data_IF_002335943779
#
_entry.id   IF_002335943779
#
_cell.length_a   1.000
_cell.length_b   1.000
_cell.length_c   1.000
_cell.angle_alpha   90.00
_cell.angle_beta   90.00
_cell.angle_gamma   90.00
#
_symmetry.space_group_name_H-M   'P 1'
#
loop_
_entity.id
_entity.type
_entity.pdbx_description
1 polymer ?
#
# COMPACT_ATOMS: atom_id res chain seq x y z
N UNK A 1 12.65 12.19 -11.82
CA UNK A 1 11.75 12.14 -10.21
C UNK A 1 10.63 13.91 -10.19
N UNK A 2 9.68 13.20 -9.92
CA UNK A 2 8.41 14.03 -9.77
C UNK A 2 7.87 14.25 -8.34
N UNK A 3 7.15 15.47 -8.25
CA UNK A 3 6.97 16.67 -7.13
C UNK A 3 5.38 16.00 -6.86
N UNK A 4 5.27 16.13 -5.71
CA UNK A 4 3.55 15.44 -4.90
C UNK A 4 2.63 16.46 -6.02
N UNK A 5 2.81 17.67 -6.22
CA UNK A 5 2.11 18.46 -6.75
C UNK A 5 1.90 18.34 -8.44
N UNK A 6 2.71 17.61 -8.77
CA UNK A 6 2.99 16.76 -10.41
C UNK A 6 1.88 15.57 -10.42
N UNK A 7 2.30 14.84 -9.90
CA UNK A 7 1.46 13.64 -9.82
C UNK A 7 -0.32 13.87 -9.31
N UNK A 8 -0.37 14.61 -8.63
CA UNK A 8 -1.68 15.38 -8.45
C UNK A 8 -2.49 15.81 -9.21
N UNK A 9 -2.00 16.58 -10.05
CA UNK A 9 -2.13 17.10 -11.26
C UNK A 9 -2.43 16.40 -12.79
N UNK A 10 -2.04 15.24 -12.67
CA UNK A 10 -1.72 13.81 -13.56
C UNK A 10 -3.28 12.85 -12.99
N UNK A 11 -3.27 13.12 -11.54
CA UNK A 11 -4.80 12.84 -11.15
C UNK A 11 -5.61 12.85 -11.25
N UNK A 12 -5.69 14.60 -11.58
CA UNK A 12 -6.74 15.47 -11.72
C UNK A 12 -8.08 15.29 -10.49
N UNK A 13 -7.31 15.12 -9.39
CA UNK A 13 -7.92 15.27 -8.01
C UNK A 13 -8.75 17.03 -7.89
N UNK A 14 -9.72 16.65 -7.32
CA UNK A 14 -10.70 17.64 -7.00
C UNK A 14 -10.25 18.35 -5.25
N UNK A 15 -10.04 16.95 -5.22
CA UNK A 15 -9.48 17.42 -3.28
C UNK A 15 -8.19 18.38 -3.29
N UNK A 16 -8.47 20.09 -2.69
CA UNK A 16 -7.46 21.13 -2.48
C UNK A 16 -6.44 20.23 -1.61
N UNK A 17 -6.42 19.26 -0.58
CA UNK A 17 -5.29 18.98 0.29
C UNK A 17 -5.04 17.62 -0.33
N UNK A 18 -5.30 17.60 -1.75
CA UNK A 18 -4.78 15.50 -2.35
C UNK A 18 -2.80 16.20 -2.30
N UNK A 19 -2.35 16.92 -2.82
CA UNK A 19 -0.55 16.90 -2.47
C UNK A 19 -0.21 17.06 -1.06
N UNK A 20 -0.97 17.18 -0.26
CA UNK A 20 -0.54 17.00 1.56
C UNK A 20 -0.70 15.11 1.82
N UNK A 21 -1.75 14.69 0.95
CA UNK A 21 -1.93 13.82 1.63
C UNK A 21 -0.67 12.28 0.42
N UNK A 22 -0.86 12.67 -0.47
CA UNK A 22 0.23 12.20 -1.75
C UNK A 22 1.52 12.61 -1.20
N UNK A 23 1.51 13.41 -0.92
CA UNK A 23 3.26 13.72 0.02
C UNK A 23 3.79 13.00 1.20
N UNK A 24 2.56 12.71 2.05
CA UNK A 24 2.61 12.05 3.56
C UNK A 24 2.84 10.16 2.87
N UNK A 25 1.72 9.67 1.65
CA UNK A 25 1.86 8.00 1.12
C UNK A 25 3.26 8.12 0.87
N UNK A 26 3.79 9.12 -0.16
CA UNK A 26 5.33 8.74 -0.90
C UNK A 26 6.23 9.13 -0.04
N UNK A 27 5.88 9.66 1.41
CA UNK A 27 7.48 9.76 2.13
C UNK A 27 7.40 8.21 3.03
N UNK A 28 5.84 7.88 3.23
CA UNK A 28 6.00 6.63 4.18
C UNK A 28 6.75 5.58 2.60
N UNK A 29 6.37 5.11 1.62
CA UNK A 29 7.29 4.69 0.66
C UNK A 29 8.64 4.46 0.32
N UNK A 30 9.03 5.64 0.64
CA UNK A 30 10.14 5.99 0.84
C UNK A 30 10.73 5.91 1.82
N UNK A 31 10.46 5.88 3.36
CA UNK A 31 10.77 5.27 4.74
C UNK A 31 11.60 3.64 4.91
N UNK A 32 10.34 2.92 3.34
CA UNK A 32 10.92 1.58 3.15
C UNK A 32 11.08 1.45 1.82
N UNK A 33 11.66 2.49 1.42
CA UNK A 33 13.02 2.11 -0.06
C UNK A 33 12.13 1.92 -1.00
N UNK A 34 10.81 2.00 -1.38
CA UNK A 34 10.23 1.62 -2.59
C UNK A 34 10.51 3.09 -3.15
N UNK A 35 10.69 4.09 -2.56
CA UNK A 35 10.70 5.51 -3.84
C UNK A 35 12.31 6.23 -2.94
N UNK A 36 12.82 6.99 -3.59
CA UNK A 36 13.99 7.26 -3.74
C UNK A 36 13.10 9.12 -3.56
N UNK A 37 13.72 9.85 -2.62
CA UNK A 37 13.48 11.33 -2.45
C UNK A 37 14.81 12.31 -2.11
N UNK A 38 14.40 13.26 -3.27
CA UNK A 38 15.66 14.22 -3.22
C UNK A 38 14.88 15.97 -2.96
N UNK A 39 15.22 16.35 -1.74
CA UNK A 39 14.88 17.97 -1.82
C UNK A 39 15.67 18.84 -2.94
N UNK A 40 14.74 19.53 -3.90
CA UNK A 40 15.17 20.25 -4.66
C UNK A 40 15.08 21.76 -3.90
N UNK A 41 15.70 22.56 -4.39
CA UNK A 41 15.54 24.36 -3.72
C UNK A 41 15.42 25.14 -5.14
N UNK A 42 14.80 26.18 -5.09
CA UNK A 42 14.17 27.21 -6.34
C UNK A 42 15.18 28.15 -6.24
N UNK A 43 15.31 29.34 -7.31
CA UNK A 43 15.70 30.32 -7.38
C UNK A 43 15.02 30.95 -6.52
N UNK A 44 14.32 30.59 -5.43
CA UNK A 44 13.45 31.85 -4.25
C UNK A 44 13.47 30.96 -3.62
N UNK A 45 14.57 30.37 -3.18
CA UNK A 45 14.70 29.51 -1.83
C UNK A 45 13.83 28.09 -1.59
N UNK A 46 12.70 28.04 -1.99
CA UNK A 46 11.70 27.33 -1.87
C UNK A 46 12.00 25.82 -1.84
N UNK A 47 11.57 24.50 -1.22
CA UNK A 47 12.07 23.58 -1.26
C UNK A 47 10.93 22.82 -1.42
N UNK A 48 11.58 21.72 -2.92
CA UNK A 48 10.22 20.86 -3.09
C UNK A 48 10.68 19.41 -2.82
N UNK A 49 10.49 18.42 -2.33
CA UNK A 49 10.72 17.22 -2.33
C UNK A 49 9.89 16.53 -3.95
N UNK A 50 11.31 15.43 -4.42
CA UNK A 50 11.08 15.05 -6.04
C UNK A 50 11.16 13.40 -5.06
N UNK A 51 9.78 12.72 -5.81
CA UNK A 51 10.36 11.12 -5.61
C UNK A 51 10.83 10.33 -6.79
N UNK A 52 11.41 9.57 -6.81
CA UNK A 52 11.66 8.71 -7.89
C UNK A 52 11.41 7.23 -7.32
N UNK A 53 11.11 5.76 -8.31
CA UNK A 53 11.16 5.07 -8.31
C UNK A 53 12.79 4.12 -7.61
N UNK A 54 13.00 3.59 -6.53
CA UNK A 54 13.58 2.86 -5.85
C UNK A 54 14.27 1.88 -6.51
N UNK A 55 14.96 0.89 -6.50
CA UNK A 55 15.57 -0.71 -7.03
C UNK A 55 14.06 -1.41 -6.47
N UNK A 56 13.77 -1.43 -4.79
CA UNK A 56 12.50 -2.36 -4.83
C UNK A 56 11.02 -1.72 -5.07
N UNK A 57 10.67 -0.43 -5.70
CA UNK A 57 9.74 0.42 -6.22
C UNK A 57 9.33 -0.52 -7.66
N UNK A 58 10.81 -1.06 -8.71
CA UNK A 58 10.68 -1.67 -9.78
C UNK A 58 9.72 -2.63 -9.47
N UNK A 59 10.19 -3.63 -8.33
CA UNK A 59 8.46 -4.69 -8.64
C UNK A 59 7.20 -4.49 -8.48
N UNK A 60 6.97 -3.09 -8.74
CA UNK A 60 5.34 -2.57 -8.46
C UNK A 60 5.01 -1.95 -9.91
N UNK A 61 5.83 -1.84 -10.51
CA UNK A 61 5.57 -1.46 -12.00
C UNK A 61 5.64 -2.69 -12.84
N UNK A 62 5.08 -2.57 -13.80
CA UNK A 62 4.87 -3.75 -15.21
C UNK A 62 6.47 -3.61 -15.16
N UNK A 63 7.08 -4.18 -15.39
CA UNK A 63 8.51 -4.57 -16.75
C UNK A 63 8.48 -4.76 -18.12
N UNK A 64 9.05 -4.89 -18.65
CA UNK A 64 8.45 -4.92 -20.26
C UNK A 64 7.75 -6.43 -21.06
N UNK A 65 7.90 -7.43 -20.05
CA UNK A 65 6.76 -8.62 -20.10
C UNK A 65 5.56 -8.30 -19.42
N UNK A 66 5.12 -6.81 -18.95
CA UNK A 66 4.09 -6.40 -18.31
C UNK A 66 3.56 -7.54 -16.92
N UNK A 67 4.65 -7.79 -16.38
CA UNK A 67 4.33 -8.83 -14.96
C UNK A 67 4.77 -8.01 -13.64
N UNK A 68 4.22 -7.90 -13.06
CA UNK A 68 4.36 -7.08 -11.88
C UNK A 68 4.31 -7.57 -10.48
N UNK A 69 4.34 -7.32 -8.89
CA UNK A 69 3.71 -7.67 -7.83
C UNK A 69 2.51 -6.92 -7.45
N UNK A 70 2.17 -6.24 -8.12
CA UNK A 70 0.64 -5.56 -8.06
C UNK A 70 -0.53 -6.18 -8.38
N UNK A 71 -0.75 -7.13 -8.79
CA UNK A 71 -1.97 -7.95 -8.67
C UNK A 71 -1.46 -9.07 -7.49
N UNK A 72 -0.87 -9.53 -7.25
CA UNK A 72 -0.48 -9.93 -5.86
C UNK A 72 -1.00 -9.35 -4.58
N UNK A 73 -0.55 -8.11 -4.84
CA UNK A 73 -0.97 -7.49 -3.66
C UNK A 73 -2.93 -6.87 -3.52
N UNK A 74 -3.17 -6.78 -4.75
CA UNK A 74 -4.22 -6.59 -4.93
C UNK A 74 -5.18 -7.87 -4.05
N UNK A 75 -4.73 -8.72 -5.04
CA UNK A 75 -5.48 -10.53 -4.22
C UNK A 75 -5.24 -10.02 -2.60
N UNK A 76 -3.96 -9.82 -1.83
CA UNK A 76 -4.31 -9.79 -0.27
C UNK A 76 -5.40 -9.08 0.16
N UNK A 77 -5.06 -7.62 -0.72
CA UNK A 77 -5.79 -6.53 -0.16
C UNK A 77 -7.59 -6.73 -0.67
N UNK A 78 -7.74 -7.66 -1.29
CA UNK A 78 -9.21 -8.36 -1.58
C UNK A 78 -9.84 -8.19 -0.66
N UNK A 79 -11.25 -7.70 -0.13
CA UNK A 79 -12.27 -8.05 1.12
C UNK A 79 -12.45 -8.92 1.22
N UNK A 80 -12.41 -10.51 0.51
CA UNK A 80 -12.60 -11.72 0.84
C UNK A 80 -11.33 -12.32 1.07
N UNK A 81 -10.42 -12.18 0.42
CA UNK A 81 -9.22 -12.72 1.26
C UNK A 81 -8.99 -12.01 2.30
N UNK A 82 -8.77 -10.66 2.71
CA UNK A 82 -8.65 -10.20 3.86
C UNK A 82 -9.65 -11.06 5.32
N UNK A 83 -11.01 -11.00 4.98
CA UNK A 83 -11.82 -11.54 5.41
C UNK A 83 -11.96 -12.53 6.17
N UNK A 84 -10.84 -13.97 4.98
CA UNK A 84 -10.64 -15.45 5.29
C UNK A 84 -9.80 -15.15 6.57
N UNK A 85 -8.74 -14.64 6.23
CA UNK A 85 -7.83 -14.51 7.05
C UNK A 85 -8.41 -14.01 8.72
N UNK A 86 -9.11 -12.90 9.04
CA UNK A 86 -9.67 -12.50 10.17
C UNK A 86 -10.40 -13.61 10.31
N UNK A 87 -11.12 -14.66 9.84
CA UNK A 87 -11.49 -15.83 10.31
C UNK A 87 -10.92 -16.80 10.64
N UNK A 88 -10.04 -17.21 10.21
CA UNK A 88 -8.85 -17.96 10.49
C UNK A 88 -7.90 -17.49 11.99
N UNK A 89 -7.87 -16.58 11.77
CA UNK A 89 -7.10 -15.79 13.26
C UNK A 89 -8.33 -15.86 14.32
N UNK A 90 -9.50 -15.15 14.62
CA UNK A 90 -10.52 -15.23 15.30
C UNK A 90 -10.86 -17.28 15.78
N UNK A 91 -10.64 -17.93 14.59
CA UNK A 91 -10.97 -19.36 14.50
C UNK A 91 -10.26 -20.10 15.59
N UNK A 92 -8.97 -19.67 15.47
CA UNK A 92 -7.09 -20.00 15.95
C UNK A 92 -7.11 -19.58 17.33
N UNK A 93 -7.68 -18.44 17.42
CA UNK A 93 -7.73 -17.52 18.95
C UNK A 93 -8.82 -18.17 19.78
N UNK A 94 -10.23 -18.72 18.93
CA UNK A 94 -11.14 -19.63 19.80
C UNK A 94 -10.81 -20.78 20.13
N UNK A 95 -9.74 -21.14 19.44
CA UNK A 95 -9.47 -22.71 19.74
C UNK A 95 -8.69 -22.89 20.95
N UNK A 96 -7.84 -22.02 20.97
CA UNK A 96 -6.95 -21.92 22.24
C UNK A 96 -7.74 -21.49 23.01
N UNK A 97 -8.84 -20.57 23.41
CA UNK A 97 -9.78 -20.29 24.58
C UNK A 97 -10.77 -21.10 25.17
N UNK A 98 -11.40 -21.48 23.83
CA UNK A 98 -12.51 -22.45 23.93
C UNK A 98 -12.38 -23.37 23.29
N UNK A 99 -11.96 -24.80 23.27
CA UNK A 99 -11.48 -25.64 22.21
C UNK A 99 -13.02 -26.72 22.12
N UNK A 100 -13.65 -26.53 23.31
CA UNK A 100 -15.08 -27.40 23.10
C UNK A 100 -16.07 -26.87 21.93
N UNK A 101 -15.92 -24.84 22.19
CA UNK A 101 -16.67 -24.59 21.09
C UNK A 101 -16.28 -24.25 19.33
N UNK A 102 -14.93 -25.01 19.42
CA UNK A 102 -14.53 -24.80 17.65
C UNK A 102 -14.75 -25.73 17.53
N UNK A 103 -14.82 -27.25 17.79
CA UNK A 103 -15.49 -28.71 17.21
C UNK A 103 -16.65 -28.72 16.76
N UNK A 104 -17.72 -27.74 17.31
CA UNK A 104 -18.86 -27.43 16.92
C UNK A 104 -18.95 -26.64 16.14
N UNK A 105 -18.56 -25.75 15.96
CA UNK A 105 -18.09 -24.59 14.91
C UNK A 105 -17.79 -25.13 13.07
N UNK A 106 -16.23 -25.88 13.34
CA UNK A 106 -16.22 -26.58 11.99
C UNK A 106 -16.81 -27.61 11.66
N UNK A 107 -17.61 -27.87 12.31
CA UNK A 107 -18.48 -29.13 11.66
C UNK A 107 -19.78 -28.78 11.03
N UNK A 108 -19.93 -27.14 11.24
CA UNK A 108 -21.24 -27.12 10.95
C UNK A 108 -21.14 -25.42 9.89
N UNK A 109 -20.27 -24.99 9.33
CA UNK A 109 -19.92 -24.04 8.80
C UNK A 109 -18.91 -24.62 7.84
N UNK A 110 -18.13 -25.54 7.42
CA UNK A 110 -17.54 -26.44 6.36
C UNK A 110 -17.82 -27.63 6.54
#
# INVERSE_FOLDING_TARGET
MVSAAEIVSRLLAKNPNASEIIDRILRFLTAHSVLDCKVATDEDGNTTRLYGIASIGKYFVQNEDGISVVPMLHLNMDRHVFESWLVFFFFDSLYHIFPNISDHLTKNFW
#
